data_IF_586632154797
#
_entry.id   IF_586632154797
#
_cell.length_a   1.000
_cell.length_b   1.000
_cell.length_c   1.000
_cell.angle_alpha   90.00
_cell.angle_beta   90.00
_cell.angle_gamma   90.00
#
_symmetry.space_group_name_H-M   'P 1'
#
loop_
_entity.id
_entity.type
_entity.pdbx_description
1 polymer ?
#
# COMPACT_ATOMS: atom_id res chain seq x y z
N UNK A 1 -6.89 -30.08 -24.92
CA UNK A 1 -6.75 -28.77 -25.71
C UNK A 1 -6.73 -28.30 -24.02
N UNK A 2 -5.58 -27.62 -23.60
CA UNK A 2 -5.30 -26.40 -22.61
C UNK A 2 -6.08 -25.00 -22.97
N UNK A 3 -6.70 -24.83 -21.88
CA UNK A 3 -8.16 -23.89 -22.00
C UNK A 3 -6.68 -22.15 -21.34
N UNK A 4 -6.32 -21.72 -22.41
CA UNK A 4 -5.15 -20.72 -22.46
C UNK A 4 -6.19 -19.60 -21.45
N UNK A 5 -6.03 -19.34 -20.30
CA UNK A 5 -7.00 -18.58 -19.28
C UNK A 5 -6.23 -17.48 -19.97
N UNK A 6 -7.58 -16.72 -20.08
CA UNK A 6 -7.48 -15.02 -20.94
C UNK A 6 -7.06 -14.52 -20.17
N UNK A 7 -6.18 -13.52 -20.02
CA UNK A 7 -5.68 -12.75 -19.17
C UNK A 7 -7.00 -11.40 -18.73
N UNK A 8 -7.03 -10.98 -17.58
CA UNK A 8 -7.82 -10.08 -17.01
C UNK A 8 -8.07 -8.92 -18.31
N UNK A 9 -9.40 -8.02 -18.47
CA UNK A 9 -9.23 -6.75 -19.41
C UNK A 9 -8.81 -6.01 -18.36
N UNK A 10 -9.15 -5.77 -17.13
CA UNK A 10 -8.74 -4.72 -16.22
C UNK A 10 -7.89 -4.92 -15.05
N UNK A 11 -7.18 -4.41 -14.86
CA UNK A 11 -5.99 -5.32 -13.36
C UNK A 11 -5.31 -3.89 -13.00
N UNK A 12 -4.95 -4.00 -11.79
CA UNK A 12 -3.78 -3.20 -10.55
C UNK A 12 -2.35 -3.56 -10.92
N UNK A 13 -1.37 -2.62 -10.88
CA UNK A 13 -0.23 -2.79 -11.32
C UNK A 13 0.86 -2.47 -10.09
N UNK A 14 0.96 -3.55 -9.30
CA UNK A 14 1.99 -2.28 -8.16
C UNK A 14 3.53 -2.26 -8.12
N UNK A 15 4.13 -1.56 -7.65
CA UNK A 15 5.25 -1.53 -7.79
C UNK A 15 6.06 -1.08 -6.68
N UNK A 16 6.84 -1.54 -5.99
CA UNK A 16 7.58 -0.57 -4.50
C UNK A 16 8.27 0.61 -5.02
N UNK A 17 9.34 0.25 -6.16
CA UNK A 17 10.47 1.50 -6.91
C UNK A 17 9.44 2.50 -7.15
N UNK A 18 8.02 2.01 -7.27
CA UNK A 18 7.58 3.42 -7.87
C UNK A 18 6.66 3.83 -9.05
N UNK A 19 6.82 5.15 -9.58
CA UNK A 19 5.83 5.39 -10.96
C UNK A 19 6.80 4.59 -12.15
N UNK A 20 7.63 4.81 -12.28
CA UNK A 20 8.30 4.06 -13.80
C UNK A 20 8.61 2.54 -13.89
N UNK A 21 8.41 2.00 -13.07
CA UNK A 21 8.00 0.50 -13.39
C UNK A 21 6.86 0.04 -13.46
N UNK A 22 6.10 0.52 -12.24
CA UNK A 22 4.67 0.15 -12.44
C UNK A 22 3.75 0.70 -13.81
N UNK A 23 4.58 2.34 -14.45
CA UNK A 23 4.01 2.41 -15.65
C UNK A 23 4.30 1.53 -16.48
N UNK A 24 5.44 0.99 -16.99
CA UNK A 24 5.83 0.23 -17.90
C UNK A 24 5.24 -1.09 -17.91
N UNK A 25 4.73 -1.77 -16.93
CA UNK A 25 4.18 -2.61 -16.35
C UNK A 25 3.25 -2.30 -17.12
N UNK A 26 1.81 -1.53 -16.16
CA UNK A 26 0.70 -1.53 -17.15
C UNK A 26 0.60 -0.93 -18.64
N UNK A 27 1.21 0.04 -19.09
CA UNK A 27 1.11 0.31 -20.49
C UNK A 27 1.50 -1.20 -21.48
N UNK A 28 2.61 -2.24 -20.70
CA UNK A 28 2.66 -3.04 -21.60
C UNK A 28 1.26 -4.06 -21.73
N UNK A 29 0.93 -4.48 -20.69
CA UNK A 29 -0.84 -4.94 -20.15
C UNK A 29 -1.80 -4.15 -21.27
N UNK A 30 -1.77 -2.53 -21.12
CA UNK A 30 -3.46 -2.19 -21.75
C UNK A 30 -3.16 -2.19 -23.52
N UNK A 31 -1.92 -2.30 -23.54
CA UNK A 31 -1.35 -2.21 -25.23
C UNK A 31 -1.67 -0.60 -25.71
N UNK A 32 -1.66 -0.37 -26.98
CA UNK A 32 -1.74 0.49 -27.08
C UNK A 32 -3.05 1.56 -27.78
N UNK A 33 -4.73 0.43 -27.43
CA UNK A 33 -5.68 1.24 -27.20
C UNK A 33 -6.16 1.18 -26.01
N UNK A 34 -5.52 0.92 -24.58
CA UNK A 34 -5.76 1.20 -23.63
C UNK A 34 -5.15 2.44 -22.88
N UNK A 35 -5.78 2.31 -21.68
CA UNK A 35 -5.24 3.62 -20.61
C UNK A 35 -5.24 2.72 -19.66
N UNK A 36 -4.57 4.18 -18.65
CA UNK A 36 -4.23 4.07 -17.40
C UNK A 36 -5.63 4.14 -16.39
N UNK A 37 -6.05 4.11 -15.63
CA UNK A 37 -7.28 4.38 -14.81
C UNK A 37 -7.42 5.87 -14.42
N UNK A 38 -7.95 6.80 -13.80
CA UNK A 38 -8.15 7.83 -13.34
C UNK A 38 -9.37 7.51 -12.01
N UNK A 39 -9.40 8.23 -10.78
CA UNK A 39 -10.12 7.95 -9.71
C UNK A 39 -11.26 7.36 -10.08
N UNK A 40 -12.14 8.28 -10.84
CA UNK A 40 -13.87 7.74 -11.26
C UNK A 40 -13.58 6.49 -12.08
N UNK A 41 -12.85 5.64 -12.49
CA UNK A 41 -12.74 4.17 -13.02
C UNK A 41 -12.67 3.07 -11.64
N UNK A 42 -11.86 4.05 -10.63
CA UNK A 42 -11.74 3.11 -9.73
C UNK A 42 -13.14 2.95 -8.92
N UNK A 43 -14.19 3.97 -8.63
CA UNK A 43 -15.45 4.83 -8.17
C UNK A 43 -16.52 3.51 -9.13
N UNK A 44 -16.56 3.12 -10.27
CA UNK A 44 -17.16 2.76 -11.06
C UNK A 44 -16.85 0.89 -11.01
N UNK A 45 -15.62 0.74 -10.91
CA UNK A 45 -15.16 -0.73 -10.49
C UNK A 45 -16.25 -1.05 -9.04
N UNK A 46 -15.89 0.05 -8.05
CA UNK A 46 -16.29 -0.14 -6.41
C UNK A 46 -17.77 -0.50 -6.68
N UNK A 47 -18.63 0.55 -7.33
CA UNK A 47 -20.16 0.88 -7.27
C UNK A 47 -20.25 -0.63 -8.57
N UNK A 48 -19.68 -1.28 -8.99
CA UNK A 48 -20.06 -2.56 -9.76
C UNK A 48 -19.78 -4.07 -9.48
N UNK A 49 -18.96 -3.47 -8.05
CA UNK A 49 -18.78 -4.75 -7.12
C UNK A 49 -18.97 -4.65 -5.63
N UNK A 50 -18.61 -5.46 -4.78
CA UNK A 50 -19.11 -5.38 -3.02
C UNK A 50 -17.62 -5.60 -2.61
N UNK A 51 -17.52 -4.72 -1.01
CA UNK A 51 -16.93 -5.15 0.29
C UNK A 51 -16.62 -6.75 0.20
N UNK A 52 -15.16 -7.09 0.14
CA UNK A 52 -14.34 -7.77 -0.17
C UNK A 52 -13.87 -8.66 -1.31
N UNK A 53 -14.00 -7.86 -2.05
CA UNK A 53 -13.60 -7.57 -3.81
C UNK A 53 -12.36 -6.45 -3.76
N UNK A 54 -11.71 -6.95 -4.81
CA UNK A 54 -10.59 -5.77 -5.03
C UNK A 54 -10.63 -4.42 -5.23
N UNK A 55 -11.85 -4.25 -6.19
CA UNK A 55 -11.79 -2.72 -6.40
C UNK A 55 -11.95 -2.03 -4.72
N UNK A 56 -12.96 -2.29 -3.78
CA UNK A 56 -12.86 -2.26 -2.33
C UNK A 56 -11.76 -2.55 -1.55
N UNK A 57 -10.89 -3.56 -1.20
CA UNK A 57 -9.96 -4.17 -0.53
C UNK A 57 -8.48 -3.51 -0.62
N UNK A 58 -8.28 -2.81 -1.99
CA UNK A 58 -7.30 -2.77 -2.70
C UNK A 58 -6.87 -1.22 -2.75
N UNK A 59 -5.37 -0.33 -2.52
CA UNK A 59 -5.21 0.63 -2.87
C UNK A 59 -4.81 0.93 -4.09
N UNK A 60 -5.49 2.13 -5.17
CA UNK A 60 -4.92 2.67 -5.87
C UNK A 60 -4.39 4.14 -6.23
N UNK A 61 -3.59 4.12 -6.91
CA UNK A 61 -2.69 5.52 -7.45
C UNK A 61 -3.63 5.77 -8.64
N UNK A 62 -4.49 6.55 -9.48
CA UNK A 62 -4.74 7.05 -10.18
C UNK A 62 -4.35 7.76 -11.07
N UNK A 63 -4.39 8.27 -12.29
CA UNK A 63 -4.08 9.55 -13.15
C UNK A 63 -5.01 10.56 -12.56
N UNK A 64 -5.75 10.63 -11.89
CA UNK A 64 -6.94 11.79 -11.33
C UNK A 64 -5.78 12.84 -10.36
N UNK A 65 -5.54 13.65 -11.00
CA UNK A 65 -4.34 14.83 -10.14
C UNK A 65 -5.44 16.17 -9.43
N UNK A 66 -4.45 16.57 -8.68
CA UNK A 66 -4.34 17.79 -7.68
C UNK A 66 -3.66 18.87 -8.01
N UNK A 67 -4.19 19.86 -7.86
CA UNK A 67 -3.37 20.90 -8.16
C UNK A 67 -3.92 22.96 -7.15
N UNK A 68 -3.09 23.06 -6.17
CA UNK A 68 -3.36 23.91 -5.12
C UNK A 68 -2.10 25.33 -5.79
N UNK A 69 -3.16 26.53 -6.22
CA UNK A 69 -2.25 27.75 -6.92
C UNK A 69 -2.57 28.69 -6.62
N UNK A 70 -2.68 29.99 -7.01
CA UNK A 70 -3.47 31.56 -7.04
C UNK A 70 -3.98 31.09 -8.83
N UNK A 71 -5.27 31.73 -8.42
CA UNK A 71 -6.31 32.34 -9.81
C UNK A 71 -6.00 33.17 -10.33
N UNK A 72 -5.97 33.05 -11.86
CA UNK A 72 -6.06 34.45 -12.30
C UNK A 72 -6.30 35.71 -11.72
N UNK A 73 -7.65 35.78 -10.89
CA UNK A 73 -8.17 36.86 -10.20
C UNK A 73 -7.22 36.56 -8.89
N UNK A 74 -6.18 35.81 -8.41
CA UNK A 74 -5.84 36.04 -6.90
C UNK A 74 -5.92 35.45 -6.23
N UNK A 75 -7.02 34.42 -6.26
CA UNK A 75 -7.49 33.48 -4.58
C UNK A 75 -7.09 32.25 -5.20
N UNK A 76 -6.97 31.63 -3.91
CA UNK A 76 -6.58 30.54 -3.95
C UNK A 76 -7.55 29.59 -4.26
N UNK A 77 -7.23 28.35 -5.64
CA UNK A 77 -8.35 27.23 -5.82
C UNK A 77 -7.53 26.47 -5.87
N UNK A 78 -8.64 25.18 -5.82
CA UNK A 78 -7.87 23.86 -5.80
C UNK A 78 -8.73 22.77 -7.12
N UNK A 79 -8.00 22.82 -7.94
CA UNK A 79 -7.99 22.71 -9.28
C UNK A 79 -8.19 20.73 -9.30
N UNK A 80 -9.17 19.97 -9.55
CA UNK A 80 -8.79 18.49 -9.58
C UNK A 80 -9.33 18.30 -11.36
N UNK A 81 -8.59 17.05 -11.47
CA UNK A 81 -8.00 17.22 -13.29
C UNK A 81 -8.05 15.50 -13.71
N UNK A 82 -9.04 14.99 -13.94
CA UNK A 82 -8.70 13.14 -14.23
C UNK A 82 -8.37 12.95 -15.36
N UNK A 83 -6.93 12.74 -15.75
CA UNK A 83 -6.53 11.95 -16.62
C UNK A 83 -5.90 12.82 -18.06
N UNK A 84 -6.13 14.52 -17.58
CA UNK A 84 -5.43 14.84 -18.20
C UNK A 84 -4.57 15.71 -17.51
N UNK A 85 -3.81 17.40 -18.54
CA UNK A 85 -2.73 17.89 -17.18
C UNK A 85 -1.62 17.45 -17.30
N UNK A 86 -0.63 18.52 -16.70
CA UNK A 86 0.81 18.43 -16.50
C UNK A 86 1.47 16.92 -15.73
N UNK A 87 0.56 16.13 -15.61
CA UNK A 87 0.46 15.14 -14.57
C UNK A 87 0.17 13.55 -15.47
N UNK A 88 -0.65 14.08 -16.71
CA UNK A 88 -1.09 12.91 -17.67
C UNK A 88 -0.51 11.92 -18.25
N UNK A 89 0.67 11.66 -18.07
CA UNK A 89 2.11 11.02 -18.63
C UNK A 89 3.27 11.32 -17.85
N UNK A 90 3.86 9.88 -18.07
CA UNK A 90 4.93 9.54 -16.93
C UNK A 90 5.74 10.75 -16.83
N UNK A 91 6.45 11.34 -17.88
CA UNK A 91 7.40 12.48 -18.22
C UNK A 91 6.74 13.48 -17.65
N UNK A 92 5.24 13.98 -17.54
CA UNK A 92 5.28 15.53 -16.70
C UNK A 92 4.89 14.66 -15.21
N UNK A 93 4.34 13.45 -14.79
CA UNK A 93 5.05 13.37 -12.99
C UNK A 93 5.94 13.37 -12.63
N UNK A 94 7.03 12.80 -13.93
CA UNK A 94 8.58 12.63 -13.22
C UNK A 94 9.00 14.13 -13.40
N UNK A 95 8.41 15.37 -14.01
CA UNK A 95 8.81 16.51 -14.25
C UNK A 95 8.53 17.05 -13.17
N UNK A 96 6.83 16.64 -12.37
CA UNK A 96 6.57 17.58 -11.70
C UNK A 96 7.33 17.51 -10.36
N UNK A 97 7.11 16.02 -9.70
CA UNK A 97 8.18 15.57 -8.95
C UNK A 97 9.23 15.78 -8.92
N UNK A 98 10.13 16.12 -9.96
CA UNK A 98 11.26 16.39 -9.75
C UNK A 98 11.82 17.49 -8.99
N UNK A 99 11.09 18.25 -8.81
CA UNK A 99 11.32 19.31 -7.15
C UNK A 99 11.63 18.40 -5.94
N UNK A 100 10.94 17.32 -5.68
CA UNK A 100 11.10 16.47 -4.46
C UNK A 100 12.46 15.98 -5.30
N UNK A 101 12.33 14.78 -5.68
CA UNK A 101 13.37 13.68 -5.38
C UNK A 101 14.59 13.98 -6.13
N UNK A 102 15.25 15.42 -6.96
CA UNK A 102 16.16 15.66 -7.29
C UNK A 102 16.48 16.85 -5.93
N UNK A 103 16.27 16.68 -5.10
CA UNK A 103 16.97 17.80 -3.74
C UNK A 103 17.45 17.02 -3.13
N UNK A 104 18.36 16.80 -2.89
CA UNK A 104 19.35 15.92 -2.11
C UNK A 104 19.42 16.31 -1.02
N UNK A 105 19.40 17.63 -0.35
CA UNK A 105 19.10 18.07 0.64
C UNK A 105 17.88 17.42 1.59
N UNK A 106 16.73 17.00 1.30
CA UNK A 106 15.64 16.52 1.33
C UNK A 106 14.42 17.71 1.92
N UNK A 107 15.11 19.21 1.13
CA UNK A 107 14.42 20.25 1.91
C UNK A 107 13.44 20.20 0.90
N UNK A 108 13.00 19.68 0.43
CA UNK A 108 11.56 20.45 -1.03
C UNK A 108 10.30 19.01 -0.73
N UNK A 109 9.34 19.22 -0.98
CA UNK A 109 8.61 18.16 -0.42
C UNK A 109 7.11 18.70 -1.50
N UNK A 110 6.64 17.13 -2.03
CA UNK A 110 5.58 17.20 -3.23
C UNK A 110 6.09 17.94 -4.52
N UNK A 111 4.83 17.78 -5.33
CA UNK A 111 5.39 17.72 -6.81
C UNK A 111 5.10 19.61 -6.97
N UNK A 112 5.40 19.58 -7.79
CA UNK A 112 5.30 21.47 -8.18
C UNK A 112 5.15 21.56 -9.99
N UNK A 113 4.19 22.38 -10.07
CA UNK A 113 3.78 23.32 -11.54
C UNK A 113 4.21 24.73 -11.81
N UNK A 114 4.70 24.95 -13.22
CA UNK A 114 5.00 26.80 -13.06
C UNK A 114 3.19 27.01 -12.70
N UNK A 115 3.28 27.87 -12.49
CA UNK A 115 1.95 29.03 -12.51
C UNK A 115 1.03 29.18 -13.80
N UNK A 116 1.55 29.68 -14.78
CA UNK A 116 1.25 28.94 -16.09
C UNK A 116 0.19 27.69 -16.47
N UNK A 117 1.27 26.68 -16.00
CA UNK A 117 0.56 25.42 -15.96
C UNK A 117 -0.95 25.52 -15.36
N UNK A 118 -0.55 26.12 -14.40
CA UNK A 118 -1.84 26.04 -13.50
C UNK A 118 -2.78 27.12 -13.94
N UNK A 119 -2.71 28.15 -14.77
CA UNK A 119 -3.71 28.94 -15.41
C UNK A 119 -3.78 28.55 -16.23
N UNK A 120 -3.04 27.78 -17.00
CA UNK A 120 -3.48 26.50 -18.44
C UNK A 120 -4.15 25.64 -18.11
N UNK A 121 -4.76 25.40 -16.69
CA UNK A 121 -5.62 24.38 -16.51
C UNK A 121 -7.00 24.77 -15.74
N UNK A 122 -6.73 26.21 -15.48
CA UNK A 122 -7.88 27.16 -15.13
C UNK A 122 -8.69 26.97 -16.23
N UNK A 123 -7.94 28.07 -17.28
CA UNK A 123 -8.53 27.88 -18.41
C UNK A 123 -8.94 27.07 -19.38
N UNK A 124 -8.86 25.40 -19.20
CA UNK A 124 -9.78 24.37 -19.55
C UNK A 124 -8.78 23.97 -21.00
N UNK A 125 -7.68 24.29 -20.79
CA UNK A 125 -6.49 24.32 -21.96
C UNK A 125 -6.00 23.00 -22.35
N UNK A 126 -6.44 22.43 -21.25
CA UNK A 126 -6.29 20.72 -21.00
C UNK A 126 -7.28 19.78 -21.41
N UNK A 127 -8.17 20.46 -21.19
CA UNK A 127 -9.52 19.75 -21.00
C UNK A 127 -10.66 20.70 -19.76
N UNK A 128 -11.95 19.78 -19.44
CA UNK A 128 -12.70 20.20 -17.97
C UNK A 128 -11.81 19.50 -16.99
N UNK A 129 -12.26 20.60 -15.91
CA UNK A 129 -11.67 20.22 -14.68
C UNK A 129 -12.82 20.78 -13.91
N UNK A 130 -12.11 20.17 -12.31
CA UNK A 130 -13.20 20.92 -10.96
C UNK A 130 -12.25 21.51 -10.67
N UNK A 131 -13.33 23.00 -10.26
CA UNK A 131 -12.28 23.90 -9.10
C UNK A 131 -13.14 24.02 -8.13
N UNK A 132 -12.46 23.92 -6.69
CA UNK A 132 -13.06 24.41 -5.84
C UNK A 132 -12.70 25.52 -5.28
N UNK A 133 -13.17 26.56 -4.48
CA UNK A 133 -12.42 27.47 -3.74
C UNK A 133 -11.63 27.44 -2.63
N UNK A 134 -10.39 27.13 -2.37
CA UNK A 134 -9.60 26.36 -1.24
C UNK A 134 -9.81 27.06 -0.28
N UNK A 135 -10.06 28.53 -0.05
CA UNK A 135 -10.00 29.14 1.27
C UNK A 135 -11.48 28.89 1.79
N UNK A 136 -12.31 29.08 1.40
CA UNK A 136 -13.85 28.44 1.92
C UNK A 136 -14.11 26.78 2.14
N UNK A 137 -13.27 26.24 1.44
CA UNK A 137 -13.21 25.01 1.83
C UNK A 137 -12.30 25.07 3.51
N UNK A 138 -11.38 25.50 3.46
CA UNK A 138 -10.44 25.28 4.86
C UNK A 138 -11.58 25.48 5.71
N UNK A 139 -12.67 26.57 5.74
CA UNK A 139 -13.44 26.96 6.71
C UNK A 139 -14.42 26.02 7.08
N UNK A 140 -14.66 24.79 6.53
CA UNK A 140 -15.82 23.64 6.35
C UNK A 140 -15.48 23.08 7.67
N UNK A 141 -14.31 22.52 7.99
CA UNK A 141 -13.85 21.75 8.77
C UNK A 141 -12.55 22.34 9.80
N UNK A 142 -12.42 21.74 11.22
CA UNK A 142 -11.42 21.86 12.20
C UNK A 142 -9.83 21.57 11.10
N UNK A 143 -10.16 20.55 10.56
CA UNK A 143 -8.96 19.58 9.73
C UNK A 143 -9.32 19.17 8.17
N UNK A 144 -9.38 20.14 7.59
CA UNK A 144 -10.06 20.00 6.22
C UNK A 144 -8.97 19.02 5.63
N UNK A 145 -8.17 18.18 5.78
CA UNK A 145 -7.64 17.42 4.74
C UNK A 145 -6.91 16.06 5.68
N UNK A 146 -7.48 16.36 7.02
CA UNK A 146 -6.99 15.08 8.02
C UNK A 146 -7.91 14.26 8.80
N UNK A 147 -9.44 15.14 8.73
CA UNK A 147 -10.40 14.27 9.46
C UNK A 147 -10.91 13.40 8.79
N UNK A 148 -11.59 12.37 9.20
CA UNK A 148 -12.79 11.56 8.58
C UNK A 148 -13.95 12.49 8.56
N UNK A 149 -14.88 12.12 7.30
CA UNK A 149 -16.07 12.68 7.09
C UNK A 149 -17.18 11.31 7.39
N UNK A 150 -18.09 12.19 8.45
CA UNK A 150 -19.50 11.15 8.11
C UNK A 150 -20.18 10.98 6.73
N UNK A 151 -21.05 10.31 6.31
CA UNK A 151 -21.64 10.32 5.21
C UNK A 151 -22.79 11.33 5.02
N UNK A 152 -23.46 12.19 5.82
CA UNK A 152 -23.59 13.29 5.87
C UNK A 152 -22.74 14.32 4.81
N UNK A 153 -21.48 14.92 6.18
CA UNK A 153 -20.75 15.33 5.17
C UNK A 153 -19.92 15.38 3.76
N UNK A 154 -19.32 14.07 3.56
CA UNK A 154 -19.06 13.43 2.75
C UNK A 154 -20.19 13.76 1.47
N UNK A 155 -21.16 13.70 1.31
CA UNK A 155 -22.62 14.00 0.68
C UNK A 155 -22.39 15.39 0.18
N UNK A 156 -22.25 16.16 0.35
CA UNK A 156 -22.17 17.54 0.26
C UNK A 156 -20.76 17.84 0.34
N UNK A 157 -19.43 17.30 0.64
CA UNK A 157 -17.87 17.74 0.46
C UNK A 157 -17.22 18.28 -1.15
N UNK A 158 -16.88 19.42 -1.05
CA UNK A 158 -16.54 19.79 -2.69
C UNK A 158 -15.43 18.82 -3.50
N UNK A 159 -14.61 19.10 -2.32
CA UNK A 159 -13.68 18.46 -2.45
C UNK A 159 -13.39 16.55 -3.22
N UNK A 160 -14.27 16.31 -2.33
CA UNK A 160 -14.43 14.63 -2.31
C UNK A 160 -15.09 14.58 -3.73
N UNK A 161 -16.61 15.41 -4.22
CA UNK A 161 -17.01 15.78 -5.05
C UNK A 161 -16.09 16.07 -6.51
N UNK A 162 -15.14 16.48 -6.23
CA UNK A 162 -14.48 17.27 -7.64
C UNK A 162 -13.87 15.56 -7.67
N UNK A 163 -12.42 15.18 -6.32
CA UNK A 163 -12.17 13.56 -7.10
C UNK A 163 -12.80 12.27 -7.05
N UNK A 164 -13.97 12.32 -6.58
CA UNK A 164 -15.06 11.41 -7.23
C UNK A 164 -15.42 11.29 -8.55
N UNK A 165 -15.69 12.86 -9.08
CA UNK A 165 -16.56 12.61 -10.63
C UNK A 165 -17.56 12.69 -10.56
N UNK A 166 -18.33 12.17 -11.61
CA UNK A 166 -20.05 12.23 -11.82
C UNK A 166 -20.59 11.31 -10.58
N UNK A 167 -20.10 10.06 -10.10
CA UNK A 167 -20.77 9.10 -9.78
C UNK A 167 -20.58 9.36 -8.14
N UNK A 168 -20.24 9.69 -7.38
CA UNK A 168 -19.50 10.70 -6.32
C UNK A 168 -20.66 10.61 -5.58
N UNK A 169 -21.71 10.99 -5.54
CA UNK A 169 -23.08 10.75 -4.24
C UNK A 169 -23.71 9.65 -4.48
N UNK A 170 -23.68 8.70 -5.75
CA UNK A 170 -23.91 7.35 -5.49
C UNK A 170 -23.14 6.44 -5.16
N UNK A 171 -21.98 6.70 -5.12
CA UNK A 171 -20.40 6.40 -4.41
C UNK A 171 -20.56 6.39 -2.90
N UNK A 172 -20.97 7.74 -2.79
CA UNK A 172 -21.53 8.15 -0.67
C UNK A 172 -22.37 6.98 -0.42
N UNK A 173 -23.47 7.27 -1.10
CA UNK A 173 -24.71 6.59 -0.56
C UNK A 173 -24.20 5.34 -0.33
N UNK A 174 -23.82 4.76 -1.57
CA UNK A 174 -23.38 2.71 -1.26
C UNK A 174 -22.55 2.76 -0.49
N UNK A 175 -21.21 3.28 0.06
CA UNK A 175 -20.60 3.17 0.84
C UNK A 175 -21.25 3.32 1.99
N UNK A 176 -21.71 3.85 2.58
CA UNK A 176 -22.74 4.25 3.62
C UNK A 176 -23.46 3.28 3.94
N UNK A 177 -24.08 2.87 2.79
CA UNK A 177 -25.01 1.57 3.18
C UNK A 177 -24.29 0.25 3.63
N UNK A 178 -22.94 -0.05 2.80
CA UNK A 178 -21.94 -0.84 3.50
C UNK A 178 -21.68 -0.69 5.06
N UNK A 179 -21.22 0.37 4.98
CA UNK A 179 -20.66 0.58 6.28
C UNK A 179 -21.36 0.58 7.67
N UNK A 180 -22.65 1.06 7.40
CA UNK A 180 -24.50 0.61 8.18
C UNK A 180 -23.83 -0.89 8.29
N UNK A 181 -24.22 -1.46 7.33
CA UNK A 181 -24.49 -3.14 7.36
C UNK A 181 -23.43 -3.82 8.24
N UNK A 182 -22.04 -3.22 7.78
CA UNK A 182 -21.02 -3.62 8.75
C UNK A 182 -21.00 -3.48 10.06
N UNK A 183 -21.31 -2.15 10.55
CA UNK A 183 -21.87 -1.96 11.67
C UNK A 183 -23.02 -2.65 12.62
N UNK A 184 -23.88 -3.26 11.82
CA UNK A 184 -24.99 -4.43 12.70
C UNK A 184 -23.91 -5.41 12.59
N UNK A 185 -23.18 -5.92 11.34
CA UNK A 185 -22.53 -7.21 11.72
C UNK A 185 -21.23 -7.30 12.71
N UNK A 186 -21.24 -6.30 13.11
CA UNK A 186 -19.92 -6.30 14.62
C UNK A 186 -21.05 -5.76 15.45
N UNK A 187 -22.07 -5.66 15.61
CA UNK A 187 -22.81 -4.86 17.28
C UNK A 187 -22.63 -5.90 17.86
N UNK A 188 -22.93 -7.04 17.40
CA UNK A 188 -22.87 -8.34 18.50
C UNK A 188 -21.51 -9.22 18.42
N UNK A 189 -20.01 -8.60 17.89
CA UNK A 189 -18.90 -9.51 18.02
C UNK A 189 -18.38 -8.69 18.89
N UNK A 190 -17.97 -9.18 20.80
CA UNK A 190 -17.30 -8.88 21.24
C UNK A 190 -15.74 -8.82 20.62
N UNK A 191 -14.89 -7.83 20.45
CA UNK A 191 -13.59 -7.82 19.93
C UNK A 191 -13.45 -8.38 20.83
N UNK A 192 -12.75 -9.56 20.98
CA UNK A 192 -11.87 -10.37 21.91
C UNK A 192 -10.96 -9.40 22.02
N UNK A 193 -10.69 -9.48 23.42
CA UNK A 193 -9.52 -7.75 23.43
C UNK A 193 -8.27 -8.50 24.44
N UNK A 194 -7.43 -8.96 23.49
CA UNK A 194 -6.14 -9.96 23.75
C UNK A 194 -5.03 -8.49 24.76
N UNK A 195 -5.81 -7.51 24.72
CA UNK A 195 -4.54 -6.34 25.10
C UNK A 195 -5.27 -5.69 26.69
N UNK A 196 -6.45 -6.22 26.61
CA UNK A 196 -7.52 -5.66 28.24
C UNK A 196 -6.90 -3.98 28.18
N UNK A 197 -7.24 -3.08 27.38
CA UNK A 197 -7.38 -1.78 27.67
C UNK A 197 -8.02 -1.21 28.53
N UNK A 198 -7.78 -0.17 29.57
CA UNK A 198 -8.53 0.10 30.38
C UNK A 198 -9.63 0.30 30.64
N UNK A 199 -10.04 0.78 29.45
CA UNK A 199 -11.49 1.48 29.14
C UNK A 199 -12.97 -0.02 28.46
N UNK A 200 -12.46 -1.30 28.34
CA UNK A 200 -13.12 -2.20 27.43
C UNK A 200 -14.59 -2.14 27.87
N UNK A 201 -14.78 -2.04 28.85
CA UNK A 201 -16.61 -2.55 29.11
C UNK A 201 -17.19 -1.13 28.91
N UNK A 202 -16.79 0.20 29.26
CA UNK A 202 -16.83 1.77 29.07
C UNK A 202 -17.01 2.16 27.34
N UNK A 203 -16.31 0.92 26.38
CA UNK A 203 -16.08 1.04 25.13
C UNK A 203 -17.08 0.33 24.63
N UNK A 204 -17.59 -1.09 25.15
CA UNK A 204 -18.44 -1.77 24.58
C UNK A 204 -19.91 -1.34 25.04
N UNK A 205 -19.91 -0.43 26.54
CA UNK A 205 -21.26 0.39 26.88
C UNK A 205 -22.02 1.30 26.15
N UNK A 206 -20.59 1.97 25.23
CA UNK A 206 -20.60 3.15 24.06
C UNK A 206 -21.20 2.58 23.01
N UNK A 207 -20.72 1.29 22.69
CA UNK A 207 -21.26 0.76 21.51
C UNK A 207 -22.43 0.02 21.65
N UNK A 208 -22.71 -0.96 22.95
CA UNK A 208 -24.64 -1.34 22.82
C UNK A 208 -25.76 -0.02 23.37
N UNK A 209 -24.90 1.18 23.90
CA UNK A 209 -25.97 2.29 23.70
C UNK A 209 -25.91 3.13 22.25
N UNK A 210 -25.27 3.29 21.44
CA UNK A 210 -25.37 3.87 20.07
C UNK A 210 -26.02 2.90 19.61
N UNK A 211 -25.84 1.56 18.88
CA UNK A 211 -26.61 0.38 18.47
C UNK A 211 -28.63 0.62 18.66
N UNK A 212 -28.37 1.20 20.52
CA UNK A 212 -29.99 1.17 20.90
C UNK A 212 -30.05 2.33 20.54
N UNK A 213 -29.65 3.23 20.92
CA UNK A 213 -30.24 5.08 19.72
C UNK A 213 -30.53 5.13 18.54
N UNK A 214 -29.58 4.90 17.97
CA UNK A 214 -29.39 5.24 16.41
C UNK A 214 -29.86 4.05 15.68
N UNK A 215 -29.91 2.58 15.64
CA UNK A 215 -29.99 2.10 14.91
C UNK A 215 -29.12 1.86 13.75
N UNK A 216 -28.63 0.60 13.70
CA UNK A 216 -27.30 0.94 12.30
C UNK A 216 -27.63 1.50 11.14
N UNK A 217 -29.40 1.13 10.74
CA UNK A 217 -30.06 1.50 9.64
C UNK A 217 -30.08 3.25 10.01
N UNK A 218 -30.08 4.01 10.45
CA UNK A 218 -30.08 4.91 10.69
C UNK A 218 -28.45 5.81 10.99
N UNK A 219 -27.77 5.74 11.30
CA UNK A 219 -26.34 6.30 11.17
C UNK A 219 -25.89 7.09 10.45
N UNK A 220 -25.40 8.03 11.21
CA UNK A 220 -24.38 8.69 10.23
C UNK A 220 -23.05 8.62 10.05
N UNK A 221 -22.27 7.09 9.55
CA UNK A 221 -21.22 6.91 10.09
C UNK A 221 -20.20 7.58 9.25
N UNK A 222 -18.68 7.12 9.67
CA UNK A 222 -17.36 7.79 9.23
C UNK A 222 -17.59 6.96 7.79
N UNK A 223 -16.90 7.39 6.69
CA UNK A 223 -16.59 6.43 5.81
C UNK A 223 -16.05 7.18 4.87
N UNK A 224 -15.44 8.32 4.60
CA UNK A 224 -13.83 8.55 4.20
C UNK A 224 -12.88 9.50 5.06
N UNK A 225 -12.01 9.44 4.46
CA UNK A 225 -10.70 10.50 4.72
C UNK A 225 -10.06 11.64 3.46
N UNK A 226 -10.48 12.58 3.92
CA UNK A 226 -10.24 13.19 2.14
C UNK A 226 -8.82 14.23 2.78
N UNK A 227 -7.88 13.04 2.51
CA UNK A 227 -6.29 13.25 2.84
C UNK A 227 -5.51 14.24 1.68
N UNK A 228 -5.00 15.13 2.25
CA UNK A 228 -4.00 16.08 1.97
C UNK A 228 -2.77 14.71 1.61
N UNK A 229 -1.97 15.70 1.21
CA UNK A 229 -0.53 15.33 0.77
C UNK A 229 0.36 15.55 2.41
N UNK A 230 0.89 14.22 3.18
CA UNK A 230 1.49 14.35 4.76
C UNK A 230 2.48 14.98 4.67
N UNK A 231 3.67 14.66 3.55
CA UNK A 231 4.73 15.31 3.50
C UNK A 231 4.50 17.23 3.15
N UNK A 232 3.87 17.29 2.33
CA UNK A 232 3.37 18.89 1.71
C UNK A 232 2.48 19.55 2.09
N UNK A 233 1.95 19.02 3.49
CA UNK A 233 0.50 19.55 4.25
C UNK A 233 0.05 21.37 3.28
N UNK A 234 -1.31 20.87 2.85
CA UNK A 234 -1.68 22.44 1.99
C UNK A 234 -2.21 23.14 4.11
N UNK A 235 -2.65 22.66 4.66
CA UNK A 235 -2.75 23.15 6.04
C UNK A 235 -2.94 22.23 7.05
N UNK A 236 -3.00 22.70 8.53
CA UNK A 236 -3.30 21.90 9.42
C UNK A 236 -4.71 22.41 10.13
N UNK A 237 -5.35 23.27 8.90
CA UNK A 237 -6.42 23.84 10.18
C UNK A 237 -5.87 25.50 10.78
N UNK A 238 -7.33 26.04 10.50
CA UNK A 238 -7.33 27.30 10.76
C UNK A 238 -5.70 28.03 11.86
N UNK A 239 -5.48 27.44 12.76
CA UNK A 239 -5.11 27.88 13.77
C UNK A 239 -3.76 27.67 13.34
N UNK A 240 -3.25 26.65 12.38
CA UNK A 240 -2.19 26.36 12.01
C UNK A 240 -1.34 27.08 10.60
N UNK A 241 -2.25 27.67 10.24
CA UNK A 241 -2.33 28.29 8.95
C UNK A 241 -1.78 27.72 7.45
N UNK A 242 -1.71 27.71 6.53
CA UNK A 242 -1.60 27.20 5.16
C UNK A 242 0.14 27.57 4.95
N UNK A 243 0.02 26.28 4.22
CA UNK A 243 1.52 26.39 3.38
C UNK A 243 1.66 27.37 2.60
N UNK A 244 3.42 27.96 2.24
CA UNK A 244 3.18 28.99 1.01
C UNK A 244 3.40 28.24 -0.20
N UNK A 245 2.53 28.91 -1.03
CA UNK A 245 3.02 28.68 -2.35
C UNK A 245 4.15 29.68 -2.76
N UNK A 246 4.77 28.86 -3.35
CA UNK A 246 6.38 29.55 -3.73
C UNK A 246 6.45 30.50 -4.75
N UNK A 247 6.53 31.95 -5.11
CA UNK A 247 6.39 32.58 -6.44
C UNK A 247 6.82 31.64 -7.65
N UNK A 248 5.68 32.09 -8.39
CA UNK A 248 5.38 31.37 -9.95
C UNK A 248 5.45 30.10 -9.97
N UNK A 249 5.00 29.42 -8.90
CA UNK A 249 4.54 28.22 -8.45
C UNK A 249 2.99 27.57 -8.37
N UNK A 250 2.82 26.39 -8.22
CA UNK A 250 1.97 25.41 -7.92
C UNK A 250 1.83 24.54 -7.48
N UNK A 251 1.06 23.62 -5.81
CA UNK A 251 1.32 22.55 -5.59
C UNK A 251 0.52 21.19 -6.65
N UNK A 252 1.13 20.27 -7.51
CA UNK A 252 0.46 19.28 -7.70
C UNK A 252 0.67 18.06 -7.36
N UNK A 253 0.08 16.58 -7.12
CA UNK A 253 0.26 15.92 -6.67
C UNK A 253 -0.81 14.45 -7.42
N UNK A 254 -1.04 13.49 -7.52
CA UNK A 254 -1.75 12.61 -8.36
C UNK A 254 -2.89 12.24 -6.87
N UNK A 255 -3.72 11.99 -6.92
CA UNK A 255 -5.19 11.12 -6.26
C UNK A 255 -4.53 9.68 -6.38
N UNK A 256 -4.78 8.81 -4.91
CA UNK A 256 -5.26 7.83 -4.73
C UNK A 256 -6.24 7.48 -3.85
N UNK A 257 -6.48 5.94 -3.86
CA UNK A 257 -7.63 6.03 -3.21
C UNK A 257 -7.77 4.40 -2.47
N UNK A 258 -7.71 4.72 -1.03
CA UNK A 258 -7.11 3.28 -0.09
C UNK A 258 -7.97 2.20 -0.21
N UNK A 259 -8.11 0.93 0.25
CA UNK A 259 -8.88 0.51 0.68
C UNK A 259 -9.79 0.18 1.64
N UNK A 260 -11.13 -0.58 1.96
CA UNK A 260 -11.70 -0.70 2.97
C UNK A 260 -10.61 -0.19 4.19
N UNK A 261 -10.88 -0.12 5.44
CA UNK A 261 -10.44 -0.36 6.57
C UNK A 261 -11.09 -0.08 7.63
N UNK A 262 -11.06 -1.01 8.91
CA UNK A 262 -11.84 -0.54 10.09
C UNK A 262 -10.50 0.56 11.00
N UNK A 263 -11.54 1.69 11.53
CA UNK A 263 -10.77 2.48 11.92
C UNK A 263 -11.91 3.06 13.26
N UNK A 264 -10.82 3.41 15.03
CA UNK A 264 -11.79 3.77 15.83
C UNK A 264 -11.37 5.46 15.27
N UNK A 265 -13.07 5.98 15.25
CA UNK A 265 -13.09 7.59 15.62
C UNK A 265 -13.93 8.16 17.17
N UNK A 266 -13.19 8.22 17.88
CA UNK A 266 -13.88 9.37 19.39
C UNK A 266 -14.92 8.03 19.86
N UNK A 267 -14.30 6.83 20.07
CA UNK A 267 -14.93 5.89 20.36
C UNK A 267 -15.81 4.89 19.29
N UNK A 268 -16.27 5.23 18.11
CA UNK A 268 -17.02 4.42 17.25
C UNK A 268 -16.06 3.89 16.18
N UNK A 269 -16.55 2.63 15.95
CA UNK A 269 -15.76 1.62 14.82
C UNK A 269 -16.52 2.49 13.48
N UNK A 270 -15.73 2.43 12.40
CA UNK A 270 -16.01 2.73 10.88
C UNK A 270 -15.10 2.06 9.86
N UNK A 271 -16.51 1.41 9.23
CA UNK A 271 -15.63 0.82 7.58
C UNK A 271 -15.49 2.29 6.85
N UNK A 272 -14.16 2.81 6.98
CA UNK A 272 -13.70 4.21 5.65
C UNK A 272 -12.89 3.28 4.81
N UNK A 273 -12.10 4.51 3.43
CA UNK A 273 -11.09 4.38 3.09
C UNK A 273 -10.52 6.21 2.95
N UNK A 274 -9.64 6.28 2.90
CA UNK A 274 -8.88 7.25 2.22
C UNK A 274 -8.33 7.78 1.10
N UNK A 275 -9.16 8.83 0.77
CA UNK A 275 -9.03 9.25 -0.48
C UNK A 275 -8.14 10.67 -0.53
N UNK A 276 -6.86 10.49 -0.83
CA UNK A 276 -5.81 11.59 -0.69
C UNK A 276 -4.78 11.89 -1.71
N UNK A 277 -3.95 12.65 -1.27
CA UNK A 277 -2.92 12.71 -2.79
C UNK A 277 -1.77 11.73 -2.79
N UNK A 278 -1.28 11.10 -3.94
CA UNK A 278 0.11 10.67 -3.73
C UNK A 278 1.13 11.24 -3.36
N UNK A 279 1.86 10.47 -2.88
CA UNK A 279 3.85 11.05 -2.88
C UNK A 279 4.73 10.31 -3.17
N UNK A 280 5.47 11.31 -3.49
CA UNK A 280 6.88 10.78 -4.70
C UNK A 280 7.12 8.87 -3.92
N UNK A 281 7.39 9.34 -3.00
CA UNK A 281 8.66 8.02 -2.50
C UNK A 281 7.11 6.37 -1.99
N UNK A 282 6.17 7.02 -2.25
CA UNK A 282 4.84 5.71 -2.20
C UNK A 282 5.27 4.33 -3.20
N UNK A 283 5.20 3.44 -2.38
CA UNK A 283 4.61 2.28 -3.72
C UNK A 283 3.35 2.59 -4.36
N UNK A 284 3.45 2.03 -6.14
CA UNK A 284 2.81 2.98 -7.04
C UNK A 284 1.93 1.90 -7.34
N UNK A 285 0.41 1.91 -7.29
CA UNK A 285 -0.24 1.01 -7.81
C UNK A 285 -1.68 1.59 -9.15
N UNK A 286 -0.51 1.41 -10.45
CA UNK A 286 -1.62 1.59 -11.30
C UNK A 286 -3.19 0.92 -11.52
N UNK A 287 -3.99 1.38 -12.22
CA UNK A 287 -4.81 0.48 -12.69
C UNK A 287 -5.14 0.69 -14.35
N UNK A 288 -4.32 -0.46 -15.12
CA UNK A 288 -4.06 -0.69 -16.58
C UNK A 288 -5.76 -1.62 -17.12
N UNK A 289 -6.44 -0.75 -18.03
CA UNK A 289 -7.77 -1.20 -18.35
C UNK A 289 -7.73 -0.90 -20.16
N UNK A 290 -8.02 -2.28 -20.76
CA UNK A 290 -7.91 -2.18 -22.18
C UNK A 290 -8.46 -2.05 -22.51
N UNK A 291 -8.44 -1.86 -23.88
CA UNK A 291 -9.72 -1.06 -25.01
C UNK A 291 -11.30 -2.22 -24.64
N UNK A 292 -11.75 -0.99 -24.65
CA UNK A 292 -13.27 -1.93 -24.50
C UNK A 292 -13.84 -2.45 -23.24
N UNK A 293 -12.70 -2.51 -22.42
CA UNK A 293 -12.93 -3.56 -20.93
C UNK A 293 -14.15 -2.64 -20.23
N UNK A 294 -14.86 -3.56 -19.32
CA UNK A 294 -16.01 -2.99 -18.36
C UNK A 294 -15.15 -3.03 -17.23
N UNK A 295 -15.74 -1.78 -16.10
CA UNK A 295 -15.15 -1.99 -15.02
C UNK A 295 -16.34 -2.82 -14.18
N UNK A 296 -16.52 -4.01 -14.49
CA UNK A 296 -17.57 -4.72 -13.57
C UNK A 296 -16.27 -5.53 -12.54
N UNK A 297 -15.25 -5.03 -12.76
CA UNK A 297 -14.16 -5.94 -11.60
C UNK A 297 -13.03 -5.34 -11.91
N UNK A 298 -11.54 -5.27 -10.80
CA UNK A 298 -10.43 -5.32 -11.33
C UNK A 298 -9.52 -6.21 -10.59
N UNK A 299 -8.97 -7.15 -11.51
CA UNK A 299 -7.91 -8.34 -11.23
C UNK A 299 -6.77 -7.41 -10.35
N UNK A 300 -6.63 -7.92 -8.88
CA UNK A 300 -5.73 -7.35 -7.95
C UNK A 300 -4.11 -7.35 -8.71
N UNK A 301 -4.06 -7.87 -10.05
CA UNK A 301 -2.72 -8.04 -10.59
C UNK A 301 -1.32 -9.14 -9.41
N UNK A 302 -0.30 -8.92 -10.14
CA UNK A 302 0.29 -9.94 -9.69
C UNK A 302 1.06 -9.77 -8.39
N UNK A 303 1.18 -10.66 -7.64
CA UNK A 303 1.36 -10.72 -6.06
C UNK A 303 3.05 -11.67 -6.14
N UNK A 304 4.06 -11.00 -6.54
CA UNK A 304 5.55 -11.46 -7.01
C UNK A 304 5.64 -12.43 -6.12
N UNK A 305 5.63 -12.19 -4.39
CA UNK A 305 5.68 -13.24 -3.53
C UNK A 305 4.96 -14.58 -3.60
N UNK A 306 3.24 -14.37 -3.54
CA UNK A 306 2.20 -15.17 -3.61
C UNK A 306 2.85 -16.30 -4.87
N UNK A 307 3.09 -15.55 -6.43
CA UNK A 307 3.22 -16.68 -7.72
C UNK A 307 4.35 -17.10 -7.10
N UNK A 308 5.63 -16.38 -6.72
CA UNK A 308 7.09 -17.70 -6.66
C UNK A 308 6.40 -19.24 -5.66
N UNK A 309 5.52 -18.38 -4.68
CA UNK A 309 5.68 -19.75 -3.74
C UNK A 309 4.40 -20.83 -4.49
N UNK A 310 3.62 -19.98 -5.01
CA UNK A 310 3.13 -21.44 -6.03
C UNK A 310 3.36 -21.89 -7.20
N UNK A 311 4.49 -21.21 -7.69
CA UNK A 311 4.99 -21.81 -9.13
C UNK A 311 6.51 -21.52 -8.96
N UNK A 312 7.28 -22.18 -7.64
CA UNK A 312 8.48 -21.78 -7.68
C UNK A 312 9.30 -23.36 -8.21
N UNK A 313 8.58 -24.28 -8.56
CA UNK A 313 9.04 -25.39 -9.73
C UNK A 313 9.42 -24.83 -11.38
N UNK A 314 8.62 -23.69 -11.67
CA UNK A 314 9.21 -22.91 -12.73
C UNK A 314 9.97 -22.10 -12.70
N UNK A 315 10.27 -21.45 -11.94
CA UNK A 315 10.85 -20.53 -11.21
C UNK A 315 12.57 -20.49 -10.76
N UNK A 316 12.92 -22.09 -11.18
CA UNK A 316 13.91 -22.56 -10.77
C UNK A 316 15.18 -22.08 -11.82
N UNK A 317 16.37 -21.60 -11.66
CA UNK A 317 16.82 -21.00 -13.06
C UNK A 317 18.32 -21.76 -12.56
N UNK A 318 19.31 -21.93 -13.89
CA UNK A 318 20.90 -22.38 -13.44
C UNK A 318 21.13 -21.33 -12.99
N UNK A 319 22.45 -21.41 -11.81
CA UNK A 319 23.57 -20.85 -11.65
C UNK A 319 24.95 -21.49 -12.16
N UNK A 320 25.33 -19.72 -13.57
CA UNK A 320 26.00 -19.81 -13.87
C UNK A 320 28.14 -19.83 -13.05
N UNK A 321 27.48 -19.46 -12.17
CA UNK A 321 29.17 -19.43 -11.47
C UNK A 321 28.43 -19.72 -9.85
N UNK A 322 28.55 -21.04 -9.75
CA UNK A 322 28.60 -21.78 -8.29
C UNK A 322 29.28 -20.77 -7.25
N UNK A 323 29.05 -19.73 -6.81
CA UNK A 323 29.67 -19.29 -5.68
C UNK A 323 28.64 -20.12 -4.35
N UNK A 324 28.75 -21.00 -4.31
CA UNK A 324 28.57 -21.67 -3.10
C UNK A 324 29.30 -20.86 -1.66
N UNK A 325 28.27 -20.28 -1.51
CA UNK A 325 28.47 -19.97 0.21
C UNK A 325 28.68 -21.02 1.23
N UNK A 326 29.54 -21.96 0.68
CA UNK A 326 30.13 -22.94 2.02
C UNK A 326 29.91 -22.68 3.60
N UNK A 327 28.67 -22.43 3.92
CA UNK A 327 28.47 -21.85 4.91
C UNK A 327 27.22 -21.63 5.72
N UNK A 328 26.99 -22.39 6.98
CA UNK A 328 26.74 -21.94 7.80
C UNK A 328 25.02 -20.97 7.63
N UNK A 329 23.46 -21.09 7.17
CA UNK A 329 22.88 -20.81 6.46
C UNK A 329 21.54 -20.73 7.34
N UNK A 330 20.75 -19.79 7.15
CA UNK A 330 18.75 -20.10 7.39
C UNK A 330 18.68 -20.80 6.06
N UNK A 331 17.45 -21.67 6.86
CA UNK A 331 16.65 -22.46 6.14
C UNK A 331 14.96 -21.39 5.88
N UNK A 332 14.22 -22.26 5.10
CA UNK A 332 12.78 -21.92 5.12
C UNK A 332 11.75 -22.31 4.45
N UNK A 333 10.63 -22.53 4.95
CA UNK A 333 9.59 -23.13 4.12
C UNK A 333 9.04 -22.44 3.28
N UNK A 334 8.46 -23.37 1.64
CA UNK A 334 8.16 -23.00 0.71
C UNK A 334 6.95 -24.15 0.46
N UNK A 335 5.67 -24.12 0.95
CA UNK A 335 5.05 -25.08 0.63
C UNK A 335 5.45 -26.32 1.38
N UNK A 336 5.50 -27.38 0.61
CA UNK A 336 5.88 -28.98 1.51
C UNK A 336 7.53 -28.80 1.13
N UNK A 337 8.47 -27.64 0.94
CA UNK A 337 9.72 -28.20 0.76
C UNK A 337 10.56 -27.06 1.61
N UNK A 338 11.77 -27.26 1.87
CA UNK A 338 12.84 -26.31 2.01
C UNK A 338 13.84 -25.87 1.32
N UNK A 339 13.88 -24.59 1.63
CA UNK A 339 15.08 -23.92 0.82
C UNK A 339 15.97 -23.16 1.85
N UNK A 340 17.22 -22.69 1.14
CA UNK A 340 18.44 -22.18 1.51
C UNK A 340 17.88 -20.49 1.71
N UNK A 341 18.08 -19.86 2.87
CA UNK A 341 17.52 -18.26 2.29
C UNK A 341 19.14 -17.80 1.98
N UNK A 342 18.56 -16.39 1.06
CA UNK A 342 19.95 -15.88 0.22
C UNK A 342 20.60 -15.09 1.52
N UNK A 343 21.45 -15.09 1.91
CA UNK A 343 22.94 -14.50 2.80
C UNK A 343 22.70 -13.24 3.02
N UNK A 344 22.21 -13.12 4.27
CA UNK A 344 22.01 -11.68 4.75
C UNK A 344 23.22 -11.22 5.22
N UNK A 345 23.26 -9.66 5.43
CA UNK A 345 24.90 -9.15 5.62
C UNK A 345 25.04 -8.59 6.57
N UNK A 346 25.59 -8.26 7.73
CA UNK A 346 25.98 -8.31 8.38
C UNK A 346 24.98 -8.41 10.05
N UNK A 347 25.06 -7.57 10.82
CA UNK A 347 23.89 -7.65 11.51
C UNK A 347 22.56 -7.33 11.26
N UNK A 348 21.72 -7.65 10.52
CA UNK A 348 20.09 -7.49 10.19
C UNK A 348 18.86 -8.46 10.25
N UNK A 349 17.92 -8.33 9.58
CA UNK A 349 17.14 -9.64 10.14
C UNK A 349 17.51 -10.40 8.74
N UNK A 350 17.03 -11.38 9.17
CA UNK A 350 17.20 -12.45 7.88
C UNK A 350 16.51 -11.76 6.72
N UNK A 351 16.94 -12.56 5.07
CA UNK A 351 15.77 -11.95 3.79
C UNK A 351 14.63 -12.92 4.27
N UNK A 352 14.58 -13.52 4.23
CA UNK A 352 13.15 -14.59 4.00
C UNK A 352 12.80 -14.86 2.71
N UNK A 353 14.23 -15.06 1.66
CA UNK A 353 13.64 -15.15 0.55
C UNK A 353 14.50 -16.31 -0.16
N UNK A 354 13.86 -17.69 -0.82
CA UNK A 354 14.26 -18.52 -0.77
C UNK A 354 15.18 -18.97 -2.01
N UNK A 355 16.55 -19.49 -1.68
CA UNK A 355 17.53 -19.33 -2.62
C UNK A 355 17.87 -21.47 -3.58
N UNK A 356 18.20 -21.97 -2.81
CA UNK A 356 18.49 -23.11 -3.15
C UNK A 356 17.39 -24.51 -2.78
N UNK A 357 17.24 -25.35 -3.35
CA UNK A 357 15.83 -26.60 -3.02
C UNK A 357 16.85 -27.92 -2.14
N UNK A 358 16.37 -27.61 -0.67
CA UNK A 358 17.03 -28.42 -0.07
C UNK A 358 16.74 -29.60 0.01
N UNK A 359 17.39 -30.80 -0.70
CA UNK A 359 17.44 -32.13 -0.79
C UNK A 359 16.95 -32.97 0.88
N UNK A 360 17.62 -32.86 1.57
CA UNK A 360 17.34 -33.65 2.58
C UNK A 360 17.50 -32.12 3.94
N UNK A 361 16.99 -32.52 4.99
CA UNK A 361 16.72 -31.81 6.58
C UNK A 361 16.82 -32.89 7.35
N UNK A 362 18.35 -32.83 8.53
CA UNK A 362 18.06 -33.85 9.54
C UNK A 362 18.40 -32.73 10.19
N UNK A 363 17.53 -33.31 11.39
CA UNK A 363 17.74 -32.13 12.90
C UNK A 363 19.10 -32.48 13.74
N UNK A 364 20.10 -31.85 14.18
CA UNK A 364 21.10 -31.92 14.96
C UNK A 364 20.97 -30.87 16.07
N UNK A 365 21.30 -31.64 17.22
CA UNK A 365 20.86 -31.45 18.71
C UNK A 365 19.17 -30.62 19.01
N UNK A 366 19.26 -30.38 20.19
CA UNK A 366 17.81 -29.96 20.47
C UNK A 366 17.79 -28.63 20.13
N UNK A 367 16.47 -28.01 20.17
CA UNK A 367 16.15 -27.08 20.33
C UNK A 367 16.95 -25.89 21.28
N UNK A 368 17.30 -24.55 20.62
CA UNK A 368 18.62 -23.67 21.43
C UNK A 368 17.11 -22.59 21.83
N UNK A 369 17.79 -21.62 23.23
CA UNK A 369 17.32 -20.46 23.28
C UNK A 369 18.38 -19.69 22.93
N UNK A 370 18.17 -18.63 21.59
CA UNK A 370 18.84 -18.23 21.45
C UNK A 370 18.73 -16.50 21.85
N UNK A 371 19.79 -15.68 22.29
CA UNK A 371 19.45 -14.30 22.97
C UNK A 371 20.29 -13.48 22.05
N UNK A 372 19.96 -12.41 21.21
CA UNK A 372 20.75 -11.31 21.12
C UNK A 372 20.22 -9.68 21.42
N UNK A 373 21.08 -9.33 21.63
CA UNK A 373 21.00 -7.66 21.74
C UNK A 373 20.14 -6.51 21.01
N UNK A 374 18.93 -5.95 21.66
CA UNK A 374 18.57 -5.33 20.63
C UNK A 374 19.15 -3.78 20.02
N UNK A 375 19.85 -3.95 18.47
CA UNK A 375 20.17 -2.61 18.18
C UNK A 375 19.20 -1.89 17.24
N UNK A 376 18.88 -0.65 18.02
CA UNK A 376 17.85 0.18 17.32
C UNK A 376 16.40 -0.03 17.66
N UNK A 377 15.44 0.11 16.84
CA UNK A 377 13.90 -0.36 17.21
C UNK A 377 14.06 -1.58 17.18
N UNK A 378 13.47 -1.89 18.68
CA UNK A 378 12.82 -3.04 19.24
C UNK A 378 11.92 -4.06 18.48
N UNK A 379 11.23 -3.31 17.69
CA UNK A 379 10.22 -4.19 16.86
C UNK A 379 10.94 -4.83 15.23
N UNK A 380 12.16 -4.85 15.70
CA UNK A 380 12.64 -5.60 14.27
C UNK A 380 13.94 -6.58 15.17
N UNK A 381 13.73 -7.67 14.88
CA UNK A 381 14.75 -8.83 15.50
C UNK A 381 16.11 -9.20 13.98
N UNK A 382 17.30 -8.42 14.79
CA UNK A 382 18.29 -8.15 13.99
C UNK A 382 19.33 -8.97 15.07
N UNK A 383 20.34 -9.77 14.68
CA UNK A 383 21.10 -10.39 15.13
C UNK A 383 22.23 -10.36 13.61
N UNK A 384 23.40 -11.00 14.33
CA UNK A 384 24.34 -10.96 13.75
C UNK A 384 24.69 -12.37 13.55
N UNK A 385 24.71 -13.03 11.80
CA UNK A 385 24.84 -14.72 12.18
C UNK A 385 26.23 -15.56 12.97
N UNK A 386 27.23 -14.69 12.82
CA UNK A 386 28.11 -15.15 14.04
C UNK A 386 27.28 -15.30 15.58
N UNK A 387 26.71 -14.77 15.39
CA UNK A 387 26.22 -15.00 17.32
C UNK A 387 25.22 -16.95 17.07
N UNK A 388 24.74 -16.93 16.06
CA UNK A 388 23.94 -18.03 16.19
C UNK A 388 24.80 -19.42 15.68
N UNK A 389 26.10 -18.61 15.15
CA UNK A 389 27.04 -20.00 14.83
C UNK A 389 28.00 -20.20 15.97
N UNK A 390 28.05 -19.71 16.97
CA UNK A 390 28.73 -19.86 18.18
C UNK A 390 27.92 -20.95 18.85
N UNK A 391 26.83 -20.90 18.72
CA UNK A 391 26.25 -21.76 19.70
C UNK A 391 25.51 -22.90 18.64
N UNK A 392 26.15 -23.48 17.55
CA UNK A 392 25.93 -24.24 16.32
C UNK A 392 26.48 -25.33 16.66
N UNK A 393 26.11 -26.53 17.00
CA UNK A 393 26.71 -27.63 17.05
C UNK A 393 27.79 -28.10 15.47
N UNK A 394 28.90 -29.03 16.09
CA UNK A 394 29.46 -28.72 14.75
C UNK A 394 29.45 -29.34 13.85
N UNK A 395 28.67 -30.04 13.66
CA UNK A 395 28.13 -30.93 12.50
C UNK A 395 26.76 -30.22 11.36
N UNK A 396 26.45 -29.20 12.49
CA UNK A 396 25.19 -28.33 11.48
C UNK A 396 25.57 -27.23 10.77
N UNK A 397 24.83 -27.22 9.39
CA UNK A 397 25.36 -26.25 8.60
C UNK A 397 24.24 -25.66 8.39
N UNK A 398 22.93 -25.25 8.84
CA UNK A 398 22.05 -24.98 8.71
C UNK A 398 21.32 -24.33 10.16
N UNK A 399 20.23 -23.73 10.17
CA UNK A 399 19.62 -23.38 11.32
C UNK A 399 18.14 -22.86 10.83
N UNK A 400 17.19 -23.13 11.56
CA UNK A 400 15.97 -22.66 11.84
C UNK A 400 15.12 -21.69 12.87
N UNK A 401 14.40 -20.75 12.53
CA UNK A 401 13.69 -20.31 14.20
C UNK A 401 12.43 -21.69 13.89
N UNK A 402 12.13 -22.02 15.03
CA UNK A 402 10.60 -22.49 15.71
C UNK A 402 9.59 -21.67 16.67
N UNK A 403 9.95 -20.32 16.82
CA UNK A 403 8.61 -19.27 17.28
C UNK A 403 9.22 -18.32 16.54
N UNK A 404 8.30 -17.17 17.42
CA UNK A 404 8.06 -15.85 17.21
C UNK A 404 9.32 -15.26 17.71
N UNK A 405 9.57 -14.40 17.53
CA UNK A 405 10.56 -13.48 18.36
C UNK A 405 10.26 -12.77 19.42
N UNK A 406 10.68 -13.14 20.83
CA UNK A 406 10.23 -12.36 22.05
C UNK A 406 10.95 -11.29 22.53
N UNK A 407 10.34 -10.07 22.72
CA UNK A 407 10.80 -8.60 23.33
C UNK A 407 11.20 -8.93 24.85
N UNK A 408 12.33 -9.41 25.36
CA UNK A 408 12.70 -9.05 26.60
C UNK A 408 12.59 -7.50 27.25
N UNK A 409 12.42 -7.11 28.06
CA UNK A 409 12.16 -5.88 28.94
C UNK A 409 12.98 -5.95 30.39
N UNK A 410 13.98 -5.06 30.39
CA UNK A 410 14.48 -4.65 32.06
C UNK A 410 15.14 -3.38 31.94
N UNK A 411 13.85 -3.24 33.09
CA UNK A 411 13.97 -1.44 34.13
C UNK A 411 12.92 -0.85 33.27
N UNK A 412 12.07 -1.21 32.08
CA UNK A 412 11.30 -0.59 31.17
C UNK A 412 11.71 -0.56 30.07
N UNK A 413 13.03 -0.82 29.31
CA UNK A 413 13.93 -0.41 28.46
C UNK A 413 13.93 -1.84 27.79
N UNK A 414 13.47 -2.18 26.75
CA UNK A 414 13.97 -3.35 25.49
C UNK A 414 15.06 -3.57 25.53
N UNK A 415 15.85 -4.76 26.19
CA UNK A 415 17.41 -5.29 26.36
C UNK A 415 17.77 -6.25 25.20
N UNK A 416 16.89 -7.04 25.17
CA UNK A 416 17.03 -8.35 24.25
C UNK A 416 15.68 -8.48 23.43
N UNK A 417 16.39 -9.40 22.25
CA UNK A 417 15.27 -10.25 21.51
C UNK A 417 15.79 -12.05 21.98
N UNK A 418 14.84 -12.87 22.14
CA UNK A 418 14.76 -13.99 22.02
C UNK A 418 13.74 -15.04 21.53
N UNK A 419 14.33 -15.80 20.98
CA UNK A 419 14.10 -16.80 19.72
C UNK A 419 14.53 -18.06 19.93
N UNK A 420 13.48 -19.16 19.91
CA UNK A 420 13.80 -21.05 19.72
C UNK A 420 14.37 -20.90 18.60
N UNK A 421 16.06 -21.63 18.10
CA UNK A 421 16.45 -21.56 17.17
C UNK A 421 16.58 -23.53 17.21
N UNK A 422 16.37 -24.13 16.38
CA UNK A 422 16.50 -25.66 15.35
C UNK A 422 17.72 -25.67 14.70
N UNK A 423 18.76 -26.17 14.73
CA UNK A 423 19.75 -27.08 13.92
C UNK A 423 20.12 -28.09 13.49
N UNK A 424 20.34 -28.17 12.12
CA UNK A 424 20.18 -28.17 10.68
C UNK A 424 21.26 -29.09 10.18
N UNK A 425 21.68 -30.15 9.88
CA UNK A 425 22.61 -30.57 8.38
C UNK A 425 21.63 -30.82 7.43
N UNK A 426 21.91 -30.40 6.77
CA UNK A 426 21.40 -29.62 4.73
C UNK A 426 22.17 -30.72 3.90
N UNK A 427 21.66 -31.05 3.06
CA UNK A 427 22.19 -31.12 1.91
C UNK A 427 20.96 -30.94 0.63
N UNK A 428 21.71 -29.72 -0.28
CA UNK A 428 20.98 -29.01 -1.17
C UNK A 428 21.82 -29.11 -2.97
N UNK A 429 20.72 -28.87 -3.73
CA UNK A 429 22.17 -28.99 -4.90
C UNK A 429 21.83 -26.96 -5.31
N UNK A 430 23.21 -26.87 -5.53
CA UNK A 430 23.33 -25.32 -5.73
C UNK A 430 23.67 -24.65 -7.73
N UNK A 431 23.29 -25.74 -8.21
CA UNK A 431 23.33 -26.28 -9.64
C UNK A 431 22.15 -25.20 -9.85
N UNK A 432 21.03 -24.95 -9.12
CA UNK A 432 19.61 -24.17 -9.47
C UNK A 432 19.30 -23.15 -8.39
N UNK A 433 18.92 -22.03 -8.79
CA UNK A 433 18.39 -20.87 -7.41
C UNK A 433 17.08 -20.31 -7.79
N UNK A 434 15.92 -20.28 -7.08
CA UNK A 434 14.91 -20.13 -7.50
C UNK A 434 15.16 -18.13 -7.54
N UNK A 435 14.41 -17.57 -8.10
CA UNK A 435 15.11 -16.26 -8.70
C UNK A 435 14.35 -15.49 -8.07
N UNK A 436 14.76 -14.37 -7.41
CA UNK A 436 14.84 -13.23 -6.62
C UNK A 436 13.13 -12.59 -6.54
N UNK A 437 12.60 -12.17 -5.68
CA UNK A 437 11.59 -11.65 -6.02
C UNK A 437 11.63 -10.44 -6.34
N UNK A 438 12.72 -9.99 -6.40
CA UNK A 438 12.91 -8.40 -7.47
C UNK A 438 13.29 -8.60 -8.21
N UNK A 439 13.93 -9.87 -8.94
CA UNK A 439 14.05 -10.33 -10.53
C UNK A 439 12.51 -10.53 -11.02
N UNK A 440 11.69 -11.28 -10.30
CA UNK A 440 10.51 -11.86 -10.65
C UNK A 440 10.03 -10.53 -11.04
N UNK A 441 9.56 -9.51 -10.61
CA UNK A 441 8.95 -8.22 -10.02
C UNK A 441 9.36 -7.43 -11.55
N UNK A 442 10.15 -7.75 -11.81
CA UNK A 442 10.75 -7.00 -13.17
C UNK A 442 10.90 -7.64 -14.59
N UNK A 443 9.88 -9.02 -14.75
CA UNK A 443 10.13 -9.85 -15.01
C UNK A 443 8.53 -9.77 -15.67
N UNK A 444 7.95 -8.71 -16.50
CA UNK A 444 6.84 -9.02 -17.21
C UNK A 444 6.19 -10.34 -17.66
N UNK A 445 6.86 -10.76 -18.43
CA UNK A 445 6.80 -11.84 -19.36
C UNK A 445 5.96 -13.25 -18.36
N UNK A 446 7.21 -13.00 -17.22
CA UNK A 446 6.83 -14.41 -16.63
C UNK A 446 6.19 -14.13 -15.88
N UNK A 447 6.14 -13.14 -14.81
CA UNK A 447 4.98 -12.73 -13.89
C UNK A 447 3.46 -12.46 -14.90
N UNK A 448 2.97 -12.47 -16.15
CA UNK A 448 1.78 -12.55 -16.71
C UNK A 448 1.55 -13.83 -17.03
N UNK A 449 2.47 -14.62 -17.55
CA UNK A 449 2.50 -16.46 -17.66
C UNK A 449 2.02 -16.84 -16.51
N UNK A 450 2.66 -16.18 -15.13
CA UNK A 450 2.42 -17.05 -13.85
C UNK A 450 0.73 -16.30 -13.64
N UNK A 451 0.47 -15.15 -13.87
CA UNK A 451 -0.94 -14.44 -13.71
C UNK A 451 -2.05 -15.82 -14.83
N UNK A 452 -1.83 -15.83 -15.55
CA UNK A 452 -2.50 -16.62 -16.37
C UNK A 452 -2.78 -17.99 -16.31
N UNK A 453 -1.62 -18.74 -15.36
CA UNK A 453 -1.66 -20.30 -14.91
C UNK A 453 -2.52 -20.48 -13.17
N UNK A 454 -2.61 -19.10 -12.74
CA UNK A 454 -3.31 -18.91 -11.49
C UNK A 454 -4.43 -18.93 -11.25
#
# INVERSE_FOLDING_TARGET
>A
MSKQKVLPSVMGFYHEDGHVPAWKQTTRFIGKDGRIGVLPDVIEARLATKPGETPWETYFTTLTAEYLGFSKGGTRILIVAHGIGPMSTLDGILKVYSYEFKDKERNRRGGRISHQEFLDLESGKYGEVQIVDFDAYCLRYQYPFLQHLRSSQALVDPVLRARLGAQAEKYVQTHTAYARKWHCEQADIDPENPYKLPNHEQFLTRRAQQHARDGAEYSDPFIVEVGGPANCCYTFGPEHGHRPIEEGMAFAHLISIGGLCNMHHEGNESLVCDVGCHEWWNGVRLLGIRKNAKLDGIHQGARAYDLLRKHWKFLMKPVKEVQVHNGFCHILSVGDSWFTDYPKQGASMDNWEPEFLVESVENVGTPVLFKTTIGGYHGFFRYDIREIKRIAPLEANAYSFTDEPQCIWEGGNPKYHTRTVQFHRIVFDPSQRLIRVSELVNDYETLMALVAKG
#
